data_IF_495760184647
#
_entry.id   IF_495760184647
#
_cell.length_a   1.000
_cell.length_b   1.000
_cell.length_c   1.000
_cell.angle_alpha   90.00
_cell.angle_beta   90.00
_cell.angle_gamma   90.00
#
_symmetry.space_group_name_H-M   'P 1'
#
loop_
_entity.id
_entity.type
_entity.pdbx_description
1 polymer ?
#
# COMPACT_ATOMS: atom_id res chain seq x y z
N UNK A 1 -16.83 -10.13 -3.05
CA UNK A 1 -16.26 -9.42 -1.81
C UNK A 1 -15.54 -10.77 -1.28
N UNK A 2 -13.96 -10.88 -0.99
CA UNK A 2 -13.34 -11.19 -0.60
C UNK A 2 -12.62 -10.53 0.43
N UNK A 3 -11.41 -10.81 1.69
CA UNK A 3 -10.89 -10.31 2.81
C UNK A 3 -9.78 -11.16 2.75
N UNK A 4 -8.73 -10.70 2.64
CA UNK A 4 -7.39 -11.38 2.91
C UNK A 4 -6.51 -10.54 4.04
N UNK A 5 -5.73 -11.27 4.47
CA UNK A 5 -4.55 -10.95 5.37
C UNK A 5 -3.48 -10.93 4.80
N UNK A 6 -2.45 -10.07 4.90
CA UNK A 6 -0.73 -10.46 5.10
C UNK A 6 -0.46 -9.69 5.87
N UNK A 7 0.62 -10.78 6.64
CA UNK A 7 1.38 -10.34 7.87
C UNK A 7 3.14 -10.78 7.22
N UNK A 8 3.75 -9.40 8.03
CA UNK A 8 5.09 -9.84 7.34
C UNK A 8 6.19 -9.27 8.59
N UNK A 9 7.29 -9.67 9.20
CA UNK A 9 7.80 -9.47 9.53
C UNK A 9 8.72 -8.62 9.52
N UNK A 10 8.88 -7.19 10.13
CA UNK A 10 9.97 -6.32 9.61
C UNK A 10 10.85 -6.32 10.70
N UNK A 11 12.21 -5.91 10.27
CA UNK A 11 13.27 -5.86 11.41
C UNK A 11 13.70 -4.34 12.26
N UNK A 12 12.24 -3.55 12.06
CA UNK A 12 12.40 -2.64 13.46
C UNK A 12 11.73 -2.82 14.41
N UNK A 13 11.92 -2.33 15.81
CA UNK A 13 10.84 -1.87 16.97
C UNK A 13 9.19 -1.27 16.04
N UNK A 14 8.07 -1.57 16.31
CA UNK A 14 7.35 -0.85 16.08
C UNK A 14 7.38 0.52 16.07
N UNK A 15 7.78 1.22 16.92
CA UNK A 15 7.80 3.09 16.79
C UNK A 15 8.91 3.43 16.28
N UNK A 16 10.58 2.73 15.84
CA UNK A 16 10.86 3.00 14.40
C UNK A 16 10.71 3.07 13.24
N UNK A 17 9.54 1.64 13.26
CA UNK A 17 9.15 1.45 11.57
C UNK A 17 8.15 2.56 11.78
N UNK A 18 7.04 2.86 12.57
CA UNK A 18 5.64 3.56 12.53
C UNK A 18 6.08 4.97 11.94
N UNK A 19 7.48 5.46 12.40
CA UNK A 19 8.09 7.26 12.08
C UNK A 19 8.47 6.56 10.73
N UNK A 20 8.87 5.62 10.25
CA UNK A 20 9.66 5.82 8.88
C UNK A 20 8.51 5.61 7.71
N UNK A 21 7.59 4.33 7.80
CA UNK A 21 6.38 4.15 6.80
C UNK A 21 5.72 5.14 6.80
N UNK A 22 5.13 5.31 5.08
CA UNK A 22 4.55 5.98 4.69
C UNK A 22 4.66 7.39 4.56
N UNK A 23 5.95 7.32 4.57
CA UNK A 23 6.77 8.67 4.25
C UNK A 23 6.86 9.33 3.04
N UNK A 24 7.15 10.12 2.31
CA UNK A 24 7.49 10.66 1.33
C UNK A 24 8.88 10.22 1.04
N UNK A 25 9.75 9.98 1.62
CA UNK A 25 11.11 9.63 1.35
C UNK A 25 11.33 8.12 1.34
N UNK A 26 10.64 7.68 2.26
CA UNK A 26 10.42 6.05 2.12
C UNK A 26 10.03 5.59 1.35
N UNK A 27 8.54 6.18 0.67
CA UNK A 27 7.73 6.39 -0.24
C UNK A 27 8.29 6.52 -1.65
N UNK A 28 9.35 6.82 -1.58
CA UNK A 28 10.01 7.47 -3.05
C UNK A 28 11.38 6.59 -2.83
N UNK A 29 12.19 6.25 -2.02
CA UNK A 29 12.94 5.14 -2.28
C UNK A 29 12.66 3.96 -2.37
N UNK A 30 11.26 3.26 -1.62
CA UNK A 30 11.13 1.95 -1.74
C UNK A 30 10.13 1.45 -3.24
N UNK A 31 9.36 2.87 -3.76
CA UNK A 31 8.87 2.54 -5.12
C UNK A 31 9.44 1.52 -6.12
N UNK A 32 10.79 1.72 -5.99
CA UNK A 32 11.42 0.74 -6.89
C UNK A 32 11.41 -0.79 -6.99
N UNK A 33 11.93 -0.83 -5.65
CA UNK A 33 12.31 -2.16 -4.84
C UNK A 33 10.61 -2.94 -4.45
N UNK A 34 9.79 -2.43 -4.29
CA UNK A 34 8.70 -2.80 -4.28
C UNK A 34 7.67 -3.23 -5.62
N UNK A 35 8.14 -2.76 -6.74
CA UNK A 35 8.20 -3.20 -8.39
C UNK A 35 6.77 -1.45 -8.52
N UNK A 36 7.26 -0.69 -8.29
CA UNK A 36 5.92 0.55 -7.90
C UNK A 36 7.29 0.86 -9.47
N UNK A 37 6.24 1.54 -10.54
CA UNK A 37 7.19 2.67 -11.42
C UNK A 37 7.51 3.99 -11.31
N UNK A 38 6.45 4.43 -10.56
CA UNK A 38 6.15 5.51 -10.14
C UNK A 38 5.12 5.57 -8.78
N UNK A 39 5.49 6.42 -7.76
CA UNK A 39 4.49 7.29 -6.70
C UNK A 39 4.41 8.43 -6.65
N UNK A 40 3.60 9.06 -6.56
CA UNK A 40 2.82 10.55 -6.20
C UNK A 40 2.27 10.70 -4.95
N UNK A 41 2.76 11.53 -4.44
CA UNK A 41 2.24 11.83 -2.57
C UNK A 41 1.53 13.00 -2.50
N UNK A 42 0.64 13.11 -1.53
CA UNK A 42 0.21 14.98 -1.35
C UNK A 42 -0.24 14.46 -0.07
N UNK A 43 -0.07 15.63 0.60
CA UNK A 43 -0.47 15.02 2.52
C UNK A 43 -1.76 16.64 2.16
N UNK A 44 -2.89 16.01 2.74
CA UNK A 44 -4.17 16.23 2.89
C UNK A 44 -4.27 17.31 4.22
N UNK A 45 -4.93 17.92 4.63
CA UNK A 45 -5.55 18.39 5.99
C UNK A 45 -6.10 17.62 6.04
N UNK A 46 -5.60 17.84 7.99
CA UNK A 46 -6.38 16.97 8.60
C UNK A 46 -6.78 17.83 9.98
N UNK A 47 -8.24 17.73 10.24
CA UNK A 47 -8.76 18.33 11.69
C UNK A 47 -8.32 17.60 12.87
N UNK A 48 -7.73 16.58 12.84
CA UNK A 48 -6.85 16.17 14.16
C UNK A 48 -5.58 15.65 14.06
N UNK A 49 -4.73 16.40 15.15
CA UNK A 49 -3.55 16.19 14.94
C UNK A 49 -2.53 14.88 14.88
N UNK A 50 -3.20 14.07 15.18
CA UNK A 50 -3.18 12.68 15.13
C UNK A 50 -2.88 11.85 13.84
N UNK A 51 -4.05 12.13 12.96
CA UNK A 51 -4.11 11.89 12.10
C UNK A 51 -3.47 12.70 10.82
N UNK A 52 -2.55 11.53 9.89
CA UNK A 52 -2.00 12.39 8.80
C UNK A 52 -2.83 11.63 7.59
N UNK A 53 -3.44 12.43 7.01
CA UNK A 53 -3.95 12.31 5.64
C UNK A 53 -3.17 12.45 4.27
N UNK A 54 -3.49 11.76 3.56
CA UNK A 54 -2.55 11.26 2.44
C UNK A 54 -3.22 10.58 1.05
N UNK A 55 -3.20 11.54 0.14
CA UNK A 55 -3.44 10.56 -1.40
C UNK A 55 -2.22 10.20 -2.05
N UNK A 56 -2.16 8.75 -2.09
CA UNK A 56 -1.24 8.19 -3.22
C UNK A 56 -1.53 7.29 -4.12
N UNK A 57 -0.82 8.42 -5.54
CA UNK A 57 -1.01 7.81 -6.63
C UNK A 57 0.07 6.77 -6.72
N UNK A 58 -0.10 5.63 -7.48
CA UNK A 58 0.80 4.44 -7.63
C UNK A 58 0.61 3.89 -8.71
N UNK A 59 1.60 3.66 -9.65
CA UNK A 59 2.07 3.33 -10.63
C UNK A 59 2.61 2.06 -11.17
N UNK A 60 2.26 1.14 -10.75
CA UNK A 60 2.51 -0.20 -10.32
C UNK A 60 3.52 -1.04 -11.86
N UNK A 61 4.38 -1.88 -11.32
CA UNK A 61 5.45 -2.27 -12.72
C UNK A 61 4.75 -3.61 -12.51
N UNK A 62 3.66 -4.22 -12.92
CA UNK A 62 3.21 -5.33 -13.33
C UNK A 62 2.22 -4.94 -14.61
N UNK A 63 2.04 -6.13 -15.73
CA UNK A 63 1.69 -5.98 -16.95
C UNK A 63 0.68 -6.73 -16.40
N UNK A 64 -0.74 -5.31 -16.63
CA UNK A 64 -1.96 -5.77 -17.03
C UNK A 64 -2.43 -6.18 -17.72
N UNK A 65 -3.32 -7.71 -18.19
CA UNK A 65 -3.64 -7.57 -19.51
C UNK A 65 -4.31 -6.55 -19.80
N UNK A 66 -3.94 -5.98 -21.31
CA UNK A 66 -4.87 -5.32 -22.04
C UNK A 66 -6.39 -5.35 -22.23
N UNK A 67 -6.89 -6.19 -22.24
CA UNK A 67 -8.46 -6.97 -22.09
C UNK A 67 -8.78 -6.12 -20.78
N UNK A 68 -8.35 -6.50 -19.53
CA UNK A 68 -8.61 -5.62 -18.29
C UNK A 68 -8.82 -4.25 -18.51
N UNK A 69 -7.79 -3.67 -18.92
CA UNK A 69 -6.97 -2.10 -18.93
C UNK A 69 -8.22 -1.42 -19.54
N UNK A 70 -8.76 -1.99 -20.74
CA UNK A 70 -9.90 -1.44 -21.55
C UNK A 70 -11.04 -1.72 -20.99
N UNK A 71 -11.35 -2.60 -20.25
CA UNK A 71 -12.77 -2.76 -19.81
C UNK A 71 -13.03 -1.66 -18.44
N UNK A 72 -11.82 -1.62 -17.82
CA UNK A 72 -11.73 -0.63 -16.74
C UNK A 72 -11.67 0.81 -17.18
N UNK A 73 -11.51 0.59 -18.42
CA UNK A 73 -11.44 2.29 -19.25
C UNK A 73 -10.21 3.04 -19.16
N UNK A 74 -9.05 2.16 -19.27
CA UNK A 74 -7.77 2.83 -18.99
C UNK A 74 -6.52 2.24 -20.28
N UNK A 75 -5.91 3.54 -20.73
CA UNK A 75 -4.83 2.86 -21.43
C UNK A 75 -3.52 2.03 -20.29
N UNK A 76 -3.09 2.90 -19.39
CA UNK A 76 -2.28 2.61 -18.30
C UNK A 76 -2.98 2.80 -16.88
N UNK A 77 -2.82 1.40 -16.25
CA UNK A 77 -3.19 0.92 -14.89
C UNK A 77 -2.65 1.54 -13.75
N UNK A 78 -3.03 2.79 -13.11
CA UNK A 78 -2.31 3.30 -11.61
C UNK A 78 -3.66 3.37 -10.62
N UNK A 79 -4.08 3.66 -9.50
CA UNK A 79 -4.22 3.29 -8.67
C UNK A 79 -4.14 4.90 -7.32
N UNK A 80 -5.32 5.56 -7.08
CA UNK A 80 -5.15 6.11 -5.99
C UNK A 80 -5.72 5.98 -4.70
N UNK A 81 -4.89 5.82 -4.03
CA UNK A 81 -5.30 5.47 -2.53
C UNK A 81 -4.91 6.59 -1.27
N UNK A 82 -6.75 6.56 -0.74
CA UNK A 82 -6.66 7.68 0.16
C UNK A 82 -6.33 7.29 1.50
N UNK A 83 -5.42 7.82 2.37
CA UNK A 83 -4.81 6.92 3.88
C UNK A 83 -4.69 7.83 4.71
N UNK A 84 -5.49 7.22 6.01
CA UNK A 84 -5.48 7.83 7.32
C UNK A 84 -4.61 7.39 7.95
N UNK A 85 -3.45 7.97 8.00
CA UNK A 85 -2.52 7.28 9.32
C UNK A 85 -2.54 7.96 10.68
N UNK A 86 -2.80 7.13 11.36
CA UNK A 86 -2.56 7.58 13.11
C UNK A 86 -1.39 7.59 13.49
N UNK A 87 -1.30 8.26 14.53
CA UNK A 87 0.01 8.35 14.70
C UNK A 87 0.64 7.47 16.28
N UNK A 88 -1.27 7.32 16.69
CA UNK A 88 -1.21 6.86 18.17
C UNK A 88 -1.05 5.29 18.41
N UNK A 89 -2.01 4.90 17.55
CA UNK A 89 -2.30 3.82 18.06
C UNK A 89 -1.41 2.62 16.49
N UNK A 90 -0.83 3.15 15.55
CA UNK A 90 -0.07 2.18 14.97
C UNK A 90 -0.85 1.56 13.73
N UNK A 91 -1.78 2.63 13.27
CA UNK A 91 -3.26 1.77 12.16
C UNK A 91 -2.96 2.75 11.16
N UNK A 92 -3.37 2.19 9.79
CA UNK A 92 -3.32 2.77 8.81
C UNK A 92 -4.92 2.51 7.97
N UNK A 93 -5.92 3.24 8.13
CA UNK A 93 -7.15 2.80 7.03
C UNK A 93 -6.74 3.53 5.99
N UNK A 94 -6.95 2.60 4.71
CA UNK A 94 -7.26 3.51 3.19
C UNK A 94 -8.83 2.53 2.41
N UNK A 95 -8.53 3.87 1.54
CA UNK A 95 -9.40 3.30 0.30
C UNK A 95 -9.05 3.72 -1.04
N UNK A 96 -8.85 2.55 -1.41
CA UNK A 96 -7.96 2.37 -3.04
C UNK A 96 -9.22 2.47 -3.98
N UNK A 97 -9.44 3.73 -4.93
CA UNK A 97 -9.77 4.22 -6.06
C UNK A 97 -9.10 3.92 -6.95
N UNK A 98 -9.00 2.88 -8.07
CA UNK A 98 -9.23 3.08 -9.40
C UNK A 98 -9.87 3.95 -10.20
N UNK A 99 -8.76 4.42 -11.29
CA UNK A 99 -9.26 5.24 -12.27
C UNK A 99 -10.48 5.02 -12.82
N UNK A 100 -11.73 4.39 -12.43
CA UNK A 100 -12.72 3.44 -13.16
C UNK A 100 -13.53 4.89 -13.26
N UNK A 101 -13.89 4.85 -15.00
CA UNK A 101 -14.97 5.41 -15.23
C UNK A 101 -16.34 4.86 -14.56
N UNK A 102 -16.48 4.09 -13.99
CA UNK A 102 -17.61 3.38 -12.91
C UNK A 102 -16.80 3.30 -11.41
N UNK A 103 -16.90 4.30 -10.60
CA UNK A 103 -16.50 4.27 -8.97
C UNK A 103 -17.14 2.36 -8.31
N UNK A 104 -18.41 2.04 -8.49
CA UNK A 104 -18.57 1.45 -7.78
C UNK A 104 -18.48 -0.29 -8.66
N UNK A 105 -17.36 -0.10 -9.82
CA UNK A 105 -17.05 -1.86 -10.21
C UNK A 105 -16.07 -2.13 -9.39
N UNK A 106 -15.29 -1.73 -8.81
CA UNK A 106 -14.31 -2.03 -7.97
C UNK A 106 -13.90 -1.12 -6.23
N UNK A 107 -14.19 -1.83 -5.33
CA UNK A 107 -14.21 -1.31 -3.89
C UNK A 107 -12.81 -2.03 -3.51
N UNK A 108 -11.85 -1.14 -2.71
CA UNK A 108 -10.84 -1.62 -2.04
C UNK A 108 -10.62 -1.10 -1.45
N UNK A 109 -10.98 -1.23 0.03
CA UNK A 109 -10.59 -1.06 1.23
C UNK A 109 -9.14 -1.72 2.17
N UNK A 110 -8.31 -1.03 3.18
CA UNK A 110 -7.34 -1.60 3.77
C UNK A 110 -7.30 -1.18 5.19
N UNK A 111 -6.90 -2.02 6.03
CA UNK A 111 -6.68 -1.93 7.45
C UNK A 111 -5.55 -2.73 8.08
N UNK A 112 -4.49 -1.27 8.18
CA UNK A 112 -3.31 -2.00 8.76
C UNK A 112 -2.82 -1.33 9.65
N UNK A 113 -1.71 -2.56 10.60
CA UNK A 113 -1.76 -1.81 12.00
C UNK A 113 -0.04 -2.98 11.87
N UNK A 114 0.38 -2.20 13.29
CA UNK A 114 1.79 -2.88 13.37
C UNK A 114 1.76 -3.45 15.10
N UNK A 115 1.96 -5.10 14.78
CA UNK A 115 2.04 -5.90 16.38
C UNK A 115 3.54 -5.76 16.78
N UNK A 116 3.91 -5.18 17.76
CA UNK A 116 5.23 -5.37 18.34
C UNK A 116 5.18 -6.98 18.94
N UNK A 117 6.74 -7.12 18.29
CA UNK A 117 6.71 -8.87 19.21
C UNK A 117 8.29 -8.69 20.09
N UNK A 118 9.30 -7.31 19.94
CA UNK A 118 10.08 -6.96 20.72
C UNK A 118 10.96 -5.99 20.66
N UNK A 119 11.96 -4.98 21.19
CA UNK A 119 13.00 -4.22 20.63
C UNK A 119 13.14 -3.78 19.57
N UNK A 120 13.28 -5.28 18.69
CA UNK A 120 14.24 -4.69 17.16
C UNK A 120 13.60 -5.31 16.28
N UNK A 121 12.43 -5.74 16.25
CA UNK A 121 10.77 -6.56 15.68
C UNK A 121 9.88 -6.34 15.79
N UNK A 122 9.23 -6.13 14.87
CA UNK A 122 7.71 -6.09 14.75
C UNK A 122 6.77 -7.05 13.62
N UNK A 123 5.32 -7.29 13.21
CA UNK A 123 4.83 -7.60 12.72
C UNK A 123 4.06 -6.27 11.83
N UNK A 124 4.27 -6.06 10.76
CA UNK A 124 3.36 -5.49 9.96
C UNK A 124 1.89 -6.20 9.21
N UNK A 125 0.84 -6.18 9.60
CA UNK A 125 -0.43 -6.42 9.46
C UNK A 125 -1.27 -5.94 8.07
N UNK A 126 -1.54 -6.40 7.13
CA UNK A 126 -2.01 -5.65 5.99
C UNK A 126 -3.70 -6.38 6.11
N UNK A 127 -4.82 -6.45 6.23
CA UNK A 127 -6.28 -6.51 5.99
C UNK A 127 -6.63 -5.54 5.00
N UNK A 128 -7.23 -6.72 3.79
CA UNK A 128 -7.59 -5.75 2.31
C UNK A 128 -8.89 -6.97 2.63
N UNK A 129 -10.27 -5.76 1.84
CA UNK A 129 -11.33 -5.89 1.99
C UNK A 129 -11.64 -5.68 0.35
N UNK A 130 -12.12 -6.59 -0.74
CA UNK A 130 -11.89 -5.96 -1.87
C UNK A 130 -13.41 -6.43 -2.49
N UNK A 131 -14.02 -5.65 -3.32
CA UNK A 131 -15.11 -6.03 -4.21
C UNK A 131 -15.03 -5.39 -5.59
N UNK A 132 -15.41 -6.79 -6.46
CA UNK A 132 -14.78 -6.21 -7.47
C UNK A 132 -17.05 -6.73 -8.04
N UNK A 133 -17.87 -5.98 -8.96
CA UNK A 133 -18.62 -6.42 -9.47
C UNK A 133 -19.16 -6.56 -10.84
N UNK A 134 -18.00 -6.82 -11.36
CA UNK A 134 -17.84 -7.28 -12.73
C UNK A 134 -18.51 -8.36 -13.03
N UNK A 135 -19.13 -8.55 -14.22
CA UNK A 135 -20.46 -10.05 -14.28
C UNK A 135 -19.37 -10.97 -14.93
N UNK A 136 -18.82 -11.79 -14.43
CA UNK A 136 -18.49 -13.02 -14.95
C UNK A 136 -16.84 -13.41 -14.40
N UNK A 137 -16.42 -12.30 -13.95
CA UNK A 137 -15.08 -12.20 -14.28
C UNK A 137 -14.57 -11.38 -13.01
N UNK A 138 -15.40 -10.39 -12.16
CA UNK A 138 -15.03 -10.00 -10.56
C UNK A 138 -13.96 -11.12 -9.98
N UNK A 139 -14.46 -12.37 -9.77
CA UNK A 139 -13.25 -12.96 -8.93
C UNK A 139 -12.18 -13.26 -9.29
N UNK A 140 -11.96 -13.26 -10.78
CA UNK A 140 -10.37 -13.38 -11.40
C UNK A 140 -9.97 -11.86 -11.14
N UNK A 141 -10.31 -10.93 -10.90
CA UNK A 141 -9.99 -9.32 -10.84
C UNK A 141 -9.74 -9.50 -9.37
N UNK A 142 -10.54 -9.80 -8.50
CA UNK A 142 -10.64 -9.70 -7.30
C UNK A 142 -9.02 -11.04 -6.95
N UNK A 143 -9.04 -12.10 -7.69
CA UNK A 143 -7.83 -12.68 -6.99
C UNK A 143 -6.18 -12.18 -7.87
N UNK A 144 -6.51 -11.40 -8.79
CA UNK A 144 -5.19 -10.91 -9.31
C UNK A 144 -4.92 -9.43 -8.34
N UNK A 145 -5.59 -8.98 -8.00
CA UNK A 145 -5.44 -8.04 -6.83
C UNK A 145 -4.74 -8.47 -5.57
N UNK A 146 -5.16 -9.53 -4.94
CA UNK A 146 -4.64 -10.45 -3.23
C UNK A 146 -3.54 -10.95 -4.18
N UNK A 147 -2.88 -11.13 -5.27
CA UNK A 147 -1.30 -11.97 -5.61
C UNK A 147 -0.46 -10.47 -5.95
N UNK A 148 -1.22 -9.97 -6.32
CA UNK A 148 -0.25 -8.10 -6.46
C UNK A 148 0.49 -8.11 -5.18
N UNK A 149 -0.58 -7.55 -4.04
CA UNK A 149 -0.51 -7.71 -2.27
C UNK A 149 0.46 -8.28 -2.05
N UNK A 150 -0.01 -9.47 -2.43
CA UNK A 150 1.03 -10.54 -1.92
C UNK A 150 2.58 -10.37 -2.06
N UNK A 151 2.73 -10.12 -3.68
CA UNK A 151 4.21 -10.02 -4.08
C UNK A 151 5.07 -9.01 -3.70
N UNK A 152 3.95 -7.76 -3.05
CA UNK A 152 4.45 -6.27 -3.11
C UNK A 152 4.65 -6.58 -1.54
N UNK A 153 3.86 -6.89 -0.74
CA UNK A 153 4.50 -7.24 0.95
C UNK A 153 5.40 -8.07 0.66
N UNK A 154 6.00 -9.10 0.37
CA UNK A 154 6.51 -10.15 -0.11
C UNK A 154 8.14 -9.35 0.14
N UNK A 155 8.05 -8.40 -0.54
CA UNK A 155 9.22 -7.66 -0.69
C UNK A 155 9.63 -6.43 0.55
N UNK A 156 8.40 -5.99 1.18
CA UNK A 156 8.26 -4.99 2.00
C UNK A 156 9.62 -5.09 3.38
N UNK A 157 10.05 -6.51 3.61
CA UNK A 157 10.94 -6.48 4.70
C UNK A 157 12.29 -6.15 4.16
N UNK A 158 12.85 -6.53 2.98
CA UNK A 158 13.95 -5.93 2.43
C UNK A 158 13.91 -4.57 1.85
N UNK A 159 13.13 -4.19 1.53
CA UNK A 159 12.66 -2.56 1.09
C UNK A 159 13.11 -2.10 2.55
N UNK A 160 12.74 -1.93 3.47
CA UNK A 160 13.26 -1.46 4.66
C UNK A 160 14.54 -1.76 5.35
N UNK A 161 14.98 -2.93 5.25
CA UNK A 161 16.23 -3.14 5.55
C UNK A 161 16.97 -2.36 4.69
N UNK A 162 16.75 -2.04 3.25
CA UNK A 162 17.68 -1.48 2.28
C UNK A 162 17.39 0.39 2.13
N UNK A 163 16.44 0.60 2.96
CA UNK A 163 16.22 2.34 3.37
C UNK A 163 16.71 2.38 4.60
N UNK A 164 16.96 1.39 5.69
CA UNK A 164 17.43 1.53 6.92
C UNK A 164 19.22 1.42 6.38
N UNK A 165 19.92 0.71 6.13
CA UNK A 165 21.28 0.96 5.17
C UNK A 165 21.28 2.08 4.57
N UNK A 166 20.60 2.84 3.95
CA UNK A 166 20.58 3.96 3.04
C UNK A 166 20.82 5.22 4.12
N UNK A 167 19.86 4.83 5.29
CA UNK A 167 19.54 6.18 6.10
C UNK A 167 21.04 6.27 7.16
N UNK A 168 21.63 5.50 7.23
CA UNK A 168 22.97 5.17 7.64
C UNK A 168 24.07 5.36 7.00
N UNK A 169 24.17 5.14 6.10
CA UNK A 169 25.49 5.95 5.18
C UNK A 169 25.41 7.32 4.81
N UNK A 170 24.39 8.19 4.89
CA UNK A 170 24.23 9.54 4.35
C UNK A 170 24.66 9.99 6.12
N UNK A 171 24.44 9.65 7.34
CA UNK A 171 25.21 9.86 8.60
C UNK A 171 26.88 9.99 8.83
N UNK A 172 27.75 9.35 7.90
CA UNK A 172 29.29 9.75 7.71
C UNK A 172 29.11 10.54 6.98
#
# INVERSE_FOLDING_TARGET
>A
MVKHSVKKLIPLSREEYWKIIFTDDFDKFTAPLLKFNKVETETLPSEDVNIVKRTAKVFPDYDIPHALLHLLGQEEFHYVDHQEKNLLNYTMNSNTMPPLSHHDILKISTHQHIEPIDEHSCYHVLETEIHCSVLLLGHLVEKAIIHGVENGYDLLPKAVEAYIAHLNSEVK
#
